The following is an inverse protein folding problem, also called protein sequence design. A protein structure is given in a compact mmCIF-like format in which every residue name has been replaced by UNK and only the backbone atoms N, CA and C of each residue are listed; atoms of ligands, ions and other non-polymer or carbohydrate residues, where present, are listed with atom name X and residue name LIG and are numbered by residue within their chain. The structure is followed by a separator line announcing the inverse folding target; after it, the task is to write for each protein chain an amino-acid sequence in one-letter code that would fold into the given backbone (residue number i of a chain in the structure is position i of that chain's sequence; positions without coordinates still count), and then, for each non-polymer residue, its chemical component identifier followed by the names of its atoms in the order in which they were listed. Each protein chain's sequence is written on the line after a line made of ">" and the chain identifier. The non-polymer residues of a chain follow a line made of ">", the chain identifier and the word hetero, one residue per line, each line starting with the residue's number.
data_IF_831724591733
#
_entry.id   IF_831724591733
#
_cell.length_a   1.000
_cell.length_b   1.000
_cell.length_c   1.000
_cell.angle_alpha   90.00
_cell.angle_beta   90.00
_cell.angle_gamma   90.00
#
_symmetry.space_group_name_H-M   'P 1'
#
loop_
_entity.id
_entity.type
_entity.pdbx_description
1 polymer ?
#
# COMPACT_ATOMS: atom_id res chain seq x y z
N UNK A 1 -14.67 -0.74 -2.88
CA UNK A 1 -15.46 0.53 -4.39
C UNK A 1 -14.43 1.61 -4.03
N UNK A 2 -13.66 1.87 -4.97
CA UNK A 2 -12.87 2.96 -5.16
C UNK A 2 -14.01 4.18 -5.72
N UNK A 3 -14.05 5.61 -5.21
CA UNK A 3 -15.09 6.71 -5.81
C UNK A 3 -14.06 6.99 -6.89
N UNK A 4 -15.04 7.44 -7.87
CA UNK A 4 -14.61 8.09 -8.84
C UNK A 4 -14.03 9.81 -8.63
N UNK A 5 -12.58 10.18 -9.20
CA UNK A 5 -11.83 10.95 -7.83
C UNK A 5 -12.60 12.26 -8.45
N UNK A 6 -13.32 12.07 -9.64
CA UNK A 6 -14.08 13.60 -9.98
C UNK A 6 -14.87 14.16 -9.54
N UNK A 7 -15.70 13.14 -8.74
CA UNK A 7 -16.60 13.47 -7.64
C UNK A 7 -17.04 13.71 -6.59
N UNK A 8 -15.09 13.85 -5.91
CA UNK A 8 -14.65 14.14 -4.66
C UNK A 8 -12.91 14.80 -4.67
N UNK A 9 -13.39 15.90 -5.38
CA UNK A 9 -12.18 16.95 -5.59
C UNK A 9 -11.34 17.30 -4.47
N UNK A 10 -12.01 16.96 -3.44
CA UNK A 10 -11.14 17.73 -2.36
C UNK A 10 -11.00 16.55 -1.07
N UNK A 11 -11.26 15.50 -2.01
CA UNK A 11 -10.67 14.25 -0.42
C UNK A 11 -10.22 13.18 -1.28
N UNK A 12 -9.39 13.64 -1.65
CA UNK A 12 -8.68 11.87 -2.47
C UNK A 12 -7.57 12.16 -2.14
N UNK A 13 -6.73 11.18 -1.85
CA UNK A 13 -5.26 10.51 -1.98
C UNK A 13 -4.72 9.11 -2.98
N UNK A 14 -4.05 10.19 -3.66
CA UNK A 14 -3.06 9.36 -4.46
C UNK A 14 -2.08 8.77 -4.38
N UNK A 15 -2.09 7.36 -4.23
CA UNK A 15 -0.76 6.75 -3.71
C UNK A 15 -0.06 5.71 -5.05
N UNK A 16 1.02 6.12 -5.40
CA UNK A 16 1.94 5.60 -5.79
C UNK A 16 3.13 4.72 -5.74
N UNK A 17 3.97 3.56 -6.41
CA UNK A 17 5.15 2.98 -6.24
C UNK A 17 5.89 3.97 -7.10
N UNK A 18 6.66 3.56 -6.52
CA UNK A 18 7.95 4.28 -7.45
C UNK A 18 9.56 3.74 -7.63
N UNK A 19 10.78 4.29 -8.52
CA UNK A 19 12.02 3.58 -8.24
C UNK A 19 11.90 2.68 -8.53
N UNK A 20 13.05 1.82 -8.38
CA UNK A 20 14.01 0.67 -8.80
C UNK A 20 13.40 -0.47 -8.04
N UNK A 21 13.40 -0.17 -6.67
CA UNK A 21 13.28 -0.51 -5.11
C UNK A 21 11.64 0.20 -5.22
N UNK A 22 10.57 -0.38 -5.63
CA UNK A 22 9.51 0.31 -5.69
C UNK A 22 8.96 0.84 -4.06
N UNK A 23 9.32 2.21 -3.93
CA UNK A 23 9.16 2.87 -2.62
C UNK A 23 7.86 3.29 -2.92
N UNK A 24 7.08 3.49 -1.28
CA UNK A 24 5.48 3.72 -1.58
C UNK A 24 5.55 5.59 -0.88
N UNK A 25 4.68 5.73 -2.07
CA UNK A 25 4.82 7.70 -2.15
C UNK A 25 3.43 7.99 -1.94
N UNK A 26 2.58 8.99 -1.28
CA UNK A 26 1.05 9.37 -1.43
C UNK A 26 1.43 10.85 -1.56
N UNK A 27 0.32 11.13 -2.12
CA UNK A 27 -0.45 12.97 -2.01
C UNK A 27 -1.58 13.00 -1.53
N UNK A 28 -2.38 14.18 -1.22
CA UNK A 28 -3.40 14.27 -0.71
C UNK A 28 -3.94 15.55 -1.60
N UNK A 29 -5.03 15.72 -1.84
CA UNK A 29 -5.74 16.36 -2.73
C UNK A 29 -5.55 18.18 -2.54
N UNK A 30 -5.20 18.41 -1.34
CA UNK A 30 -4.85 19.72 -1.06
C UNK A 30 -2.95 19.99 -0.85
N UNK A 31 -2.06 18.94 -1.09
CA UNK A 31 -1.05 19.42 -1.07
C UNK A 31 -0.53 19.51 -2.81
N UNK A 32 0.74 19.76 -2.32
CA UNK A 32 1.73 20.03 -3.81
C UNK A 32 2.64 19.10 -3.92
N UNK A 33 3.28 18.18 -2.53
CA UNK A 33 4.27 17.57 -2.78
C UNK A 33 3.65 16.56 -2.03
N UNK A 34 4.56 15.40 -2.88
CA UNK A 34 4.46 13.72 -2.08
C UNK A 34 4.92 13.58 -0.72
N UNK A 35 4.27 12.99 -0.10
CA UNK A 35 4.55 12.63 1.19
C UNK A 35 5.57 11.16 1.52
N UNK A 36 6.52 10.92 1.54
CA UNK A 36 7.08 9.35 1.91
C UNK A 36 6.95 9.14 3.26
N UNK A 37 6.49 8.27 3.62
CA UNK A 37 6.20 7.26 4.79
C UNK A 37 7.41 6.25 5.13
N UNK A 38 7.84 6.04 6.17
CA UNK A 38 9.31 5.66 6.69
C UNK A 38 8.49 3.92 7.44
N UNK A 39 8.97 2.59 7.47
CA UNK A 39 10.44 2.57 6.56
C UNK A 39 9.83 2.34 5.00
N UNK A 40 10.79 2.77 4.09
CA UNK A 40 10.96 2.29 2.95
C UNK A 40 10.63 0.75 3.05
N UNK A 41 10.10 0.39 2.06
CA UNK A 41 9.78 -1.35 1.83
C UNK A 41 9.97 -1.35 0.24
N UNK A 42 10.39 -2.57 -0.33
CA UNK A 42 10.33 -3.05 -1.70
C UNK A 42 8.87 -3.44 -2.17
N UNK A 43 8.28 -2.59 -2.38
CA UNK A 43 6.38 -3.02 -2.75
C UNK A 43 6.52 -3.81 -4.04
N UNK A 44 5.65 -4.41 -4.03
CA UNK A 44 5.27 -4.96 -5.17
C UNK A 44 3.72 -4.43 -5.99
N UNK A 45 2.86 -4.37 -5.04
CA UNK A 45 1.30 -4.01 -4.70
C UNK A 45 0.67 -3.07 -4.04
N UNK A 46 -0.13 -2.14 -3.82
CA UNK A 46 -0.63 -1.45 -2.83
C UNK A 46 -2.16 -0.87 -3.21
N UNK A 47 -3.30 -0.91 -2.37
CA UNK A 47 -4.30 -0.76 -2.56
C UNK A 47 -4.82 0.57 -1.12
N UNK A 48 -6.13 0.50 -1.58
CA UNK A 48 -6.85 1.18 -0.39
C UNK A 48 -8.07 0.64 -0.27
N UNK A 49 -8.44 0.32 0.95
CA UNK A 49 -9.06 -0.57 2.05
C UNK A 49 -9.57 0.47 3.19
N UNK A 50 -10.55 0.05 3.32
CA UNK A 50 -11.41 0.79 4.89
C UNK A 50 -10.72 2.08 5.57
N UNK A 51 -10.74 3.27 4.56
CA UNK A 51 -9.34 4.21 4.68
C UNK A 51 -8.01 4.38 5.28
N UNK A 52 -7.35 2.89 4.75
CA UNK A 52 -5.85 2.95 4.81
C UNK A 52 -5.23 2.11 3.86
N UNK A 53 -4.42 2.51 3.41
CA UNK A 53 -3.49 2.20 2.40
C UNK A 53 -3.05 0.91 2.55
N UNK A 54 -2.91 -0.16 2.02
CA UNK A 54 -1.75 -1.30 2.36
C UNK A 54 -1.24 -1.41 1.18
N UNK A 55 -0.13 -1.66 1.59
CA UNK A 55 1.14 -2.13 0.58
C UNK A 55 1.78 -3.54 0.54
N UNK A 56 1.67 -4.21 -0.11
CA UNK A 56 2.40 -5.66 -0.31
C UNK A 56 3.61 -5.45 -0.50
N UNK A 57 5.02 -5.69 0.27
CA UNK A 57 5.88 -6.15 0.20
C UNK A 57 6.44 -7.73 -0.54
N UNK A 58 7.65 -7.53 -1.45
CA UNK A 58 8.37 -8.19 -2.58
C UNK A 58 8.20 -10.25 -1.54
N UNK A 59 8.52 -9.83 0.11
CA UNK A 59 8.27 -11.07 0.64
C UNK A 59 7.57 -11.68 1.06
N UNK A 60 6.19 -10.53 0.67
CA UNK A 60 4.71 -11.30 1.34
C UNK A 60 4.45 -10.84 2.62
N UNK A 61 4.81 -9.50 3.01
CA UNK A 61 4.39 -8.99 4.07
C UNK A 61 3.58 -7.49 4.08
N UNK A 62 2.67 -7.77 4.59
CA UNK A 62 1.59 -7.05 4.53
C UNK A 62 1.83 -5.39 5.23
N UNK A 63 1.89 -4.31 4.92
CA UNK A 63 1.92 -3.25 5.95
C UNK A 63 0.67 -2.36 5.52
N UNK A 64 0.22 -1.51 6.50
CA UNK A 64 -0.87 -0.41 6.78
C UNK A 64 -0.32 0.84 6.85
N UNK A 65 -1.06 1.80 6.24
CA UNK A 65 -0.62 3.66 6.41
C UNK A 65 -2.05 3.91 6.52
N UNK A 66 -2.17 4.46 7.42
CA UNK A 66 -3.24 5.50 7.97
C UNK A 66 -2.95 7.13 7.60
N UNK A 67 -3.24 7.47 6.10
CA UNK A 67 -2.90 8.74 5.72
C UNK A 67 -4.41 10.00 6.21
N UNK A 68 -5.41 9.28 6.66
CA UNK A 68 -5.72 10.86 7.11
C UNK A 68 -5.53 10.26 8.83
N UNK A 69 -4.73 9.87 9.69
CA UNK A 69 -4.75 10.09 11.03
C UNK A 69 -3.86 11.25 11.09
N UNK A 70 -4.23 12.22 12.07
CA UNK A 70 -4.61 13.77 12.64
C UNK A 70 -3.49 13.52 13.81
N UNK A 71 -2.68 12.49 14.06
CA UNK A 71 -1.62 11.50 15.39
C UNK A 71 -0.73 12.26 13.96
N UNK A 72 -0.50 12.30 12.82
CA UNK A 72 0.54 12.80 11.96
C UNK A 72 1.52 14.06 12.50
N UNK A 73 2.09 13.96 13.72
CA UNK A 73 2.92 14.99 13.80
C UNK A 73 3.65 16.14 12.73
N UNK A 74 3.57 16.85 12.05
CA UNK A 74 3.96 17.23 10.68
C UNK A 74 5.30 17.27 11.02
N UNK A 75 6.12 16.92 11.87
CA UNK A 75 7.69 16.80 11.79
C UNK A 75 7.97 15.49 12.11
N UNK A 76 6.95 14.83 11.83
CA UNK A 76 7.34 13.00 11.94
C UNK A 76 6.76 12.47 10.70
N UNK A 77 7.51 11.40 9.62
CA UNK A 77 7.64 10.98 9.09
C UNK A 77 6.12 9.67 9.19
N UNK A 78 5.35 9.71 8.58
CA UNK A 78 4.23 8.43 8.73
C UNK A 78 4.72 7.31 8.66
N UNK A 79 4.27 6.53 9.38
CA UNK A 79 5.14 5.14 9.43
C UNK A 79 3.63 4.25 9.37
N UNK A 80 4.52 2.94 8.51
CA UNK A 80 3.71 1.75 8.44
C UNK A 80 4.06 1.36 9.29
N UNK A 81 2.68 0.44 9.06
CA UNK A 81 2.27 -0.72 10.24
C UNK A 81 2.11 -1.67 9.78
N UNK A 82 3.00 -3.10 10.26
CA UNK A 82 3.79 -4.02 9.96
C UNK A 82 2.22 -5.15 10.36
N UNK A 83 1.20 -5.44 9.10
CA UNK A 83 -0.29 -6.45 9.37
C UNK A 83 0.04 -7.85 9.60
N UNK A 84 1.19 -8.40 8.70
CA UNK A 84 1.55 -9.54 8.67
C UNK A 84 2.56 -10.37 9.74
N UNK A 85 2.49 -11.41 10.45
CA UNK A 85 3.80 -11.72 11.73
C UNK A 85 4.72 -11.90 10.91
N UNK A 86 6.08 -11.52 11.42
CA UNK A 86 7.06 -11.27 10.52
C UNK A 86 7.75 -13.13 10.15
N UNK A 87 6.92 -14.00 9.36
CA UNK A 87 6.89 -15.12 9.09
C UNK A 87 6.77 -14.94 7.40
N UNK A 88 7.60 -15.51 6.26
CA UNK A 88 7.10 -15.26 4.91
C UNK A 88 6.44 -15.82 4.60
N UNK A 89 5.28 -15.69 4.02
CA UNK A 89 4.04 -16.59 3.08
C UNK A 89 4.57 -17.30 2.17
N UNK A 90 6.17 -17.58 2.11
CA UNK A 90 6.59 -18.73 1.33
C UNK A 90 7.07 -17.90 -0.60
N UNK A 91 7.85 -18.80 -1.27
CA UNK A 91 9.49 -18.22 -1.79
C UNK A 91 9.43 -17.18 -2.46
N UNK A 92 9.69 -16.41 -2.94
CA UNK A 92 10.73 -15.77 -3.83
C UNK A 92 10.28 -15.53 -5.32
N UNK A 93 9.19 -16.75 -5.43
CA UNK A 93 9.13 -17.42 -7.08
C UNK A 93 7.10 -17.14 -7.26
N UNK A 94 6.84 -16.36 -6.42
CA UNK A 94 4.72 -16.37 -6.68
C UNK A 94 5.09 -15.01 -6.37
N UNK A 95 4.19 -14.71 -7.36
CA UNK A 95 3.46 -13.02 -7.54
C UNK A 95 2.53 -12.91 -6.57
N UNK A 96 2.41 -11.72 -5.78
CA UNK A 96 1.35 -11.70 -4.99
C UNK A 96 0.46 -10.07 -5.10
N UNK A 97 -0.92 -10.45 -5.06
CA UNK A 97 -1.81 -9.13 -5.39
C UNK A 97 -2.86 -9.16 -4.09
N UNK A 98 -2.86 -8.24 -3.79
CA UNK A 98 -3.96 -7.63 -2.76
C UNK A 98 -5.74 -7.09 -3.38
N UNK A 99 -6.36 -7.93 -3.53
CA UNK A 99 -7.81 -8.13 -3.86
C UNK A 99 -9.00 -7.35 -2.80
N UNK A 100 -9.31 -6.75 -3.16
CA UNK A 100 -11.11 -6.52 -2.19
C UNK A 100 -12.21 -7.64 -2.69
N UNK A 101 -12.78 -8.75 -1.76
CA UNK A 101 -13.57 -9.70 -2.05
C UNK A 101 -14.71 -8.99 -2.60
N UNK A 102 -15.81 -9.30 -2.94
CA UNK A 102 -17.35 -8.83 -3.07
C UNK A 102 -18.10 -8.94 -1.85
N UNK A 103 -17.60 -9.70 -0.53
CA UNK A 103 -17.54 -9.35 0.93
C UNK A 103 -17.44 -8.70 1.38
N UNK A 104 -16.39 -7.38 0.91
CA UNK A 104 -15.31 -6.41 1.67
C UNK A 104 -14.34 -7.23 2.26
N UNK A 105 -14.04 -8.00 1.69
CA UNK A 105 -13.02 -8.76 2.78
C UNK A 105 -11.25 -8.57 1.98
N UNK A 106 -10.18 -8.35 2.63
CA UNK A 106 -9.20 -7.89 1.64
C UNK A 106 -8.69 -9.25 1.72
N UNK A 107 -8.18 -9.76 0.58
CA UNK A 107 -7.54 -11.00 0.33
C UNK A 107 -6.01 -10.91 -0.38
N UNK A 108 -5.30 -11.27 -0.02
CA UNK A 108 -4.11 -11.67 -0.66
C UNK A 108 -3.72 -12.84 -1.10
N UNK A 109 -3.61 -12.71 -2.60
CA UNK A 109 -3.58 -13.64 -3.79
C UNK A 109 -2.34 -14.13 -3.98
N UNK A 110 -1.48 -15.35 -3.94
CA UNK A 110 -0.89 -15.67 -4.52
C UNK A 110 -1.20 -16.18 -6.12
N UNK A 111 -0.36 -16.07 -6.97
CA UNK A 111 -0.45 -16.41 -8.28
C UNK A 111 1.22 -16.87 -8.56
N UNK A 112 0.87 -18.11 -9.19
CA UNK A 112 2.31 -18.78 -10.19
C UNK A 112 2.55 -18.48 -10.70
N UNK A 113 3.94 -18.22 -10.61
CA UNK A 113 4.91 -17.42 -11.91
C UNK A 113 5.74 -18.28 -12.80
N UNK A 114 4.88 -17.98 -14.00
CA UNK A 114 5.27 -19.11 -15.01
C UNK A 114 6.55 -19.06 -15.71
N UNK A 115 7.07 -17.76 -15.40
CA UNK A 115 8.28 -18.10 -15.50
C UNK A 115 9.89 -18.36 -14.52
N UNK A 116 10.89 -19.07 -15.64
CA UNK A 116 11.87 -19.68 -14.50
C UNK A 116 12.63 -18.37 -13.58
N UNK A 117 12.59 -18.82 -12.25
CA UNK A 117 13.30 -18.27 -11.28
C UNK A 117 14.62 -18.60 -11.57
#
# INVERSE_FOLDING_TARGET
>A
MSIDPTMNLENYVVVALYGRWPMLAFIKASQNTWTYPNPNGDFGDVTFYKSKVYALEAMGDIESLDVFSSDNNPSQLPQLKPRTPFQPFRPYCSHAYLVESTKGDLLHILAPFNGLC
#
